data_IF_296381838817
#
_entry.id   IF_296381838817
#
_cell.length_a   1.000
_cell.length_b   1.000
_cell.length_c   1.000
_cell.angle_alpha   90.00
_cell.angle_beta   90.00
_cell.angle_gamma   90.00
#
_symmetry.space_group_name_H-M   'P 1'
#
loop_
_entity.id
_entity.type
_entity.pdbx_description
1 polymer ?
#
# COMPACT_ATOMS: atom_id res chain seq x y z
N UNK A 1 -12.64 30.04 -0.14
CA UNK A 1 -12.94 28.79 -0.06
C UNK A 1 -11.39 28.06 -0.39
N UNK A 2 -10.75 28.02 0.51
CA UNK A 2 -9.88 26.92 0.92
C UNK A 2 -9.41 25.67 -0.17
N UNK A 3 -8.30 25.19 -0.72
CA UNK A 3 -8.05 24.68 -1.30
C UNK A 3 -8.80 23.14 -1.02
N UNK A 4 -9.26 21.83 -1.47
CA UNK A 4 -10.01 20.88 -0.85
C UNK A 4 -8.35 20.03 -0.21
N UNK A 5 -8.16 18.98 0.58
CA UNK A 5 -7.35 18.49 0.93
C UNK A 5 -6.83 17.40 0.11
N UNK A 6 -7.27 17.13 -0.48
CA UNK A 6 -7.54 16.14 -1.28
C UNK A 6 -6.86 16.51 -2.44
N UNK A 7 -7.39 17.66 -2.90
CA UNK A 7 -6.49 18.30 -4.20
C UNK A 7 -5.44 18.73 -3.80
N UNK A 8 -5.11 19.18 -2.64
CA UNK A 8 -3.53 19.32 -2.26
C UNK A 8 -2.58 18.32 -2.16
N UNK A 9 -3.38 17.20 -1.35
CA UNK A 9 -2.42 16.40 -1.37
C UNK A 9 -2.21 15.49 -2.71
N UNK A 10 -2.94 15.81 -3.68
CA UNK A 10 -2.59 14.97 -5.37
C UNK A 10 -1.07 15.89 -6.01
N UNK A 11 -1.11 17.06 -5.47
CA UNK A 11 -0.43 18.24 -5.77
C UNK A 11 0.66 17.52 -4.81
N UNK A 12 0.82 17.50 -3.82
CA UNK A 12 2.35 17.51 -2.94
C UNK A 12 3.18 16.43 -3.16
N UNK A 13 1.72 15.03 -3.40
CA UNK A 13 2.64 14.14 -3.56
C UNK A 13 3.20 13.23 -4.74
N UNK A 14 2.88 14.32 -6.35
CA UNK A 14 3.07 13.49 -7.35
C UNK A 14 4.58 13.51 -7.15
N UNK A 15 5.54 14.41 -7.06
CA UNK A 15 7.24 13.56 -6.67
C UNK A 15 7.48 12.74 -6.38
N UNK A 16 6.97 12.00 -4.75
CA UNK A 16 7.36 11.19 -4.21
C UNK A 16 6.31 9.92 -4.81
N UNK A 17 4.90 9.82 -5.58
CA UNK A 17 4.49 9.08 -6.53
C UNK A 17 5.51 8.88 -8.25
N UNK A 18 6.24 9.29 -8.74
CA UNK A 18 6.95 9.46 -9.11
C UNK A 18 8.37 8.99 -9.00
N UNK A 19 8.94 8.66 -8.17
CA UNK A 19 10.12 8.57 -7.12
C UNK A 19 10.04 6.96 -6.88
N UNK A 20 9.09 6.62 -6.43
CA UNK A 20 8.55 5.08 -6.08
C UNK A 20 8.64 4.51 -7.39
N UNK A 21 7.67 5.09 -8.43
CA UNK A 21 7.92 4.47 -9.60
C UNK A 21 9.01 4.50 -10.62
N UNK A 22 9.74 5.29 -10.32
CA UNK A 22 11.44 5.31 -10.77
C UNK A 22 12.62 4.31 -10.16
N UNK A 23 12.32 3.80 -9.27
CA UNK A 23 12.82 3.30 -8.25
C UNK A 23 13.38 1.60 -9.86
N UNK A 24 13.03 1.57 -11.01
CA UNK A 24 13.17 0.59 -11.87
C UNK A 24 13.27 -0.69 -11.66
N UNK A 25 12.74 -1.30 -10.06
CA UNK A 25 12.59 -2.64 -9.37
C UNK A 25 11.18 -3.41 -10.38
N UNK A 26 10.01 -2.50 -10.07
CA UNK A 26 8.65 -2.73 -10.26
C UNK A 26 8.82 -3.23 -12.18
N UNK A 27 9.72 -2.35 -13.09
CA UNK A 27 9.78 -2.01 -14.33
C UNK A 27 10.32 -2.86 -15.42
N UNK A 28 11.60 -3.67 -13.95
CA UNK A 28 12.23 -4.91 -14.27
C UNK A 28 11.69 -6.05 -14.03
N UNK A 29 10.02 -5.96 -13.24
CA UNK A 29 9.66 -7.21 -12.61
C UNK A 29 8.39 -7.50 -13.98
N UNK A 30 7.77 -5.87 -14.07
CA UNK A 30 6.77 -6.25 -15.31
C UNK A 30 7.21 -6.19 -16.50
N UNK A 31 8.63 -6.16 -16.84
CA UNK A 31 9.48 -6.64 -18.27
C UNK A 31 9.78 -7.72 -18.13
N UNK A 32 9.36 -8.54 -17.51
CA UNK A 32 9.56 -10.07 -16.90
C UNK A 32 11.79 -10.57 -16.89
N UNK A 33 12.28 -9.02 -16.60
CA UNK A 33 14.05 -9.26 -16.41
C UNK A 33 14.61 -9.89 -14.66
N UNK A 34 13.36 -10.10 -13.70
CA UNK A 34 13.81 -10.60 -12.88
C UNK A 34 13.16 -11.77 -12.70
N UNK A 35 13.75 -12.76 -11.69
CA UNK A 35 13.40 -13.97 -10.99
C UNK A 35 12.07 -14.28 -10.76
N UNK A 36 11.60 -15.02 -10.66
CA UNK A 36 10.04 -15.32 -9.88
C UNK A 36 10.35 -15.12 -8.99
N UNK A 37 11.27 -15.36 -8.30
CA UNK A 37 11.38 -15.32 -6.30
C UNK A 37 11.67 -13.69 -5.85
N UNK A 38 12.16 -12.47 -7.16
CA UNK A 38 11.84 -11.39 -6.88
C UNK A 38 10.90 -11.22 -7.18
N UNK A 39 9.36 -11.47 -7.44
CA UNK A 39 8.17 -10.94 -7.11
C UNK A 39 7.87 -11.55 -5.79
N UNK A 40 8.20 -12.86 -5.90
CA UNK A 40 7.75 -13.53 -4.40
C UNK A 40 8.44 -12.89 -3.14
N UNK A 41 9.16 -12.50 -3.20
CA UNK A 41 9.79 -11.31 -2.17
C UNK A 41 9.51 -10.17 -1.87
N UNK A 42 9.15 -9.21 -2.97
CA UNK A 42 7.63 -8.48 -3.07
C UNK A 42 6.30 -8.41 -2.95
N UNK A 43 5.97 -9.58 -2.75
CA UNK A 43 5.00 -10.00 -2.28
C UNK A 43 4.84 -10.50 -0.49
N UNK A 44 5.98 -10.76 -0.35
CA UNK A 44 6.48 -10.67 1.27
C UNK A 44 6.75 -9.73 1.97
N UNK A 45 7.19 -8.73 1.33
CA UNK A 45 7.34 -7.41 1.61
C UNK A 45 5.87 -6.77 1.74
N UNK A 46 5.17 -6.66 1.11
CA UNK A 46 3.65 -6.30 1.05
C UNK A 46 2.82 -7.05 2.27
N UNK A 47 3.38 -8.45 2.37
CA UNK A 47 2.35 -9.34 3.99
C UNK A 47 2.92 -8.25 4.91
N UNK A 48 4.09 -8.37 5.59
CA UNK A 48 4.48 -7.77 6.87
C UNK A 48 3.84 -6.08 6.51
N UNK A 49 3.94 -5.16 5.70
CA UNK A 49 3.03 -4.01 5.88
C UNK A 49 1.40 -4.05 5.85
N UNK A 50 0.92 -5.19 5.06
CA UNK A 50 -0.20 -4.81 5.13
C UNK A 50 -1.06 -5.40 6.71
N UNK A 51 0.05 -6.60 7.30
CA UNK A 51 -0.39 -7.27 8.39
C UNK A 51 -0.63 -6.31 9.86
N UNK A 52 0.42 -4.99 9.75
CA UNK A 52 0.43 -3.71 10.25
C UNK A 52 -0.85 -2.85 9.95
N UNK A 53 -0.63 -2.71 9.04
CA UNK A 53 -1.63 -1.90 8.30
C UNK A 53 -3.13 -2.34 8.45
N UNK A 54 -3.27 -3.49 8.56
CA UNK A 54 -4.64 -4.69 8.69
C UNK A 54 -5.09 -4.26 10.30
N UNK A 55 -3.80 -4.74 10.80
CA UNK A 55 -3.93 -5.06 12.64
C UNK A 55 -4.35 -4.17 13.07
N UNK A 56 -4.42 -2.09 12.51
CA UNK A 56 -4.68 -1.39 13.19
C UNK A 56 -5.46 -0.92 12.68
N UNK A 57 -6.79 -0.93 11.42
CA UNK A 57 -7.79 -1.26 10.59
C UNK A 57 -8.86 -1.61 11.88
N UNK A 58 -8.54 -3.07 12.47
CA UNK A 58 -9.57 -3.65 13.44
C UNK A 58 -9.57 -2.61 14.74
N UNK A 59 -8.51 -2.15 14.89
CA UNK A 59 -8.51 -1.18 16.30
C UNK A 59 -9.66 0.11 15.80
N UNK A 60 -9.13 0.73 14.47
CA UNK A 60 -10.00 1.80 14.39
C UNK A 60 -11.20 1.54 13.98
N UNK A 61 -12.15 0.78 13.61
CA UNK A 61 -12.84 0.58 13.39
C UNK A 61 -13.97 1.06 14.39
N UNK A 62 -13.39 1.38 15.55
CA UNK A 62 -14.32 1.71 16.65
C UNK A 62 -13.83 3.47 17.10
N UNK A 63 -13.25 3.89 16.17
CA UNK A 63 -12.56 5.83 16.53
C UNK A 63 -13.79 6.32 15.24
N UNK A 64 -14.47 7.22 16.12
CA UNK A 64 -15.36 8.23 15.32
C UNK A 64 -14.86 8.96 13.73
N UNK A 65 -13.05 9.21 13.89
CA UNK A 65 -12.51 9.85 12.79
C UNK A 65 -12.16 8.76 11.71
N UNK A 66 -11.77 7.56 12.11
CA UNK A 66 -10.88 6.90 11.41
C UNK A 66 -11.93 5.52 11.06
N UNK A 67 -13.24 5.19 11.21
CA UNK A 67 -14.08 4.04 11.01
C UNK A 67 -14.51 4.24 9.68
N UNK A 68 -15.04 5.60 8.89
CA UNK A 68 -15.51 6.18 7.86
C UNK A 68 -14.49 5.69 6.78
N UNK A 69 -13.27 5.20 7.32
CA UNK A 69 -11.89 5.18 5.61
C UNK A 69 -11.94 3.47 5.78
N UNK A 70 -12.34 2.76 6.94
CA UNK A 70 -12.28 1.01 7.33
C UNK A 70 -13.25 0.55 6.21
N UNK A 71 -12.70 -0.10 5.27
CA UNK A 71 -13.28 -0.70 4.28
C UNK A 71 -13.17 -2.15 4.02
N UNK A 72 -13.74 -2.81 4.24
CA UNK A 72 -13.93 -4.51 4.75
C UNK A 72 -13.48 -4.90 2.96
N UNK A 73 -14.02 -4.42 2.03
CA UNK A 73 -13.33 -5.05 0.86
C UNK A 73 -11.93 -4.45 0.03
N UNK A 74 -11.73 -3.68 0.95
CA UNK A 74 -10.23 -3.28 0.76
C UNK A 74 -9.18 -4.18 1.21
N UNK A 75 -9.37 -4.87 2.04
CA UNK A 75 -8.25 -6.27 2.83
C UNK A 75 -7.68 -6.42 1.63
N UNK A 76 -6.51 -7.07 2.30
CA UNK A 76 -5.50 -7.79 1.23
C UNK A 76 -4.83 -8.87 2.05
N UNK A 77 -4.92 -9.08 2.92
CA UNK A 77 -4.66 -9.89 3.93
C UNK A 77 -4.51 -11.04 3.52
N UNK A 78 -5.69 -11.44 3.09
CA UNK A 78 -6.18 -12.95 3.09
C UNK A 78 -5.58 -13.13 1.25
N UNK A 79 -5.83 -12.33 0.45
CA UNK A 79 -5.25 -12.69 -1.13
C UNK A 79 -3.69 -12.58 -0.92
N UNK A 80 -2.70 -12.18 -0.27
CA UNK A 80 -1.63 -11.70 0.04
C UNK A 80 -1.13 -13.13 0.61
N UNK A 81 -1.47 -13.56 1.52
CA UNK A 81 -1.32 -14.83 1.68
C UNK A 81 -1.85 -16.42 0.90
N UNK A 82 -2.88 -16.01 0.81
CA UNK A 82 -2.90 -16.90 -0.83
C UNK A 82 -1.49 -16.96 -2.06
N UNK A 83 -1.52 -16.13 -2.32
CA UNK A 83 -0.20 -15.79 -3.13
C UNK A 83 0.99 -16.14 -2.83
N UNK A 84 1.04 -15.54 -1.36
CA UNK A 84 2.39 -16.71 -0.79
C UNK A 84 2.26 -17.97 -0.71
N UNK A 85 1.37 -18.70 -0.54
CA UNK A 85 1.17 -20.32 -0.40
C UNK A 85 1.53 -20.79 -1.93
N UNK A 86 1.03 -19.21 -3.13
CA UNK A 86 1.49 -20.30 -4.59
C UNK A 86 2.51 -19.89 -4.74
N UNK A 87 3.19 -18.87 -4.10
CA UNK A 87 4.97 -18.30 -4.61
C UNK A 87 5.66 -19.12 -3.95
N UNK A 88 5.67 -19.19 -2.22
CA UNK A 88 6.66 -20.13 -1.60
C UNK A 88 6.42 -21.10 -1.48
N UNK A 89 5.25 -21.66 -1.69
CA UNK A 89 4.51 -23.24 -0.79
C UNK A 89 4.16 -23.37 0.43
N UNK A 90 3.47 -24.23 1.23
CA UNK A 90 2.34 -24.48 2.04
C UNK A 90 2.99 -23.62 3.37
N UNK A 91 4.07 -24.06 3.28
CA UNK A 91 5.56 -23.28 4.13
C UNK A 91 5.49 -21.82 4.52
N UNK A 92 5.12 -20.75 3.80
CA UNK A 92 5.67 -19.45 3.12
C UNK A 92 6.24 -18.95 4.49
N UNK A 93 5.34 -18.78 5.51
CA UNK A 93 5.81 -18.22 6.07
C UNK A 93 6.92 -18.35 7.19
N UNK A 94 7.61 -19.40 7.19
CA UNK A 94 8.80 -19.44 7.34
C UNK A 94 10.12 -19.14 6.23
N UNK A 95 9.81 -18.76 5.17
CA UNK A 95 10.09 -18.53 4.10
C UNK A 95 10.44 -17.49 4.10
N UNK A 96 9.31 -16.05 4.59
CA UNK A 96 9.43 -15.13 4.21
C UNK A 96 10.51 -14.32 5.71
N UNK A 97 10.93 -12.66 5.04
CA UNK A 97 11.56 -11.75 6.28
C UNK A 97 11.49 -10.68 5.51
N UNK A 98 10.89 -9.55 6.76
CA UNK A 98 11.15 -8.60 6.17
C UNK A 98 12.53 -8.16 6.19
N UNK A 99 12.50 -7.47 5.02
CA UNK A 99 13.94 -6.42 4.93
C UNK A 99 14.38 -5.16 5.48
N UNK A 100 15.60 -4.52 6.32
CA UNK A 100 15.35 -3.43 7.18
C UNK A 100 14.50 -2.72 6.62
N UNK A 101 14.42 -1.82 5.05
CA UNK A 101 13.35 -1.14 5.19
C UNK A 101 11.66 -1.35 5.15
N UNK A 102 11.75 -2.43 5.20
CA UNK A 102 9.83 -3.12 5.49
C UNK A 102 10.19 -2.76 6.90
N UNK A 103 11.04 -3.05 8.27
CA UNK A 103 10.53 -3.63 9.12
C UNK A 103 10.45 -1.69 9.62
N UNK A 104 11.31 -1.09 9.34
CA UNK A 104 11.35 0.74 9.61
C UNK A 104 9.89 1.09 9.12
N UNK A 105 9.27 0.77 8.03
CA UNK A 105 7.94 1.26 7.82
C UNK A 105 6.80 0.48 8.80
N UNK A 106 7.38 -0.67 9.03
CA UNK A 106 6.09 -1.40 10.26
C UNK A 106 6.08 -0.62 10.98
N UNK A 107 7.14 -0.29 11.37
CA UNK A 107 7.32 0.74 12.71
C UNK A 107 6.60 1.89 12.73
N UNK A 108 7.38 2.46 12.03
CA UNK A 108 6.49 4.19 11.60
C UNK A 108 5.03 3.35 11.33
N UNK A 109 4.58 3.00 10.74
CA UNK A 109 2.88 2.82 10.45
C UNK A 109 2.59 2.02 11.70
N UNK A 110 3.17 1.25 12.71
CA UNK A 110 2.03 1.19 14.01
C UNK A 110 2.49 2.11 14.92
N UNK A 111 3.58 2.63 14.92
CA UNK A 111 3.21 3.77 15.88
C UNK A 111 2.17 5.05 15.13
N UNK A 112 2.39 5.70 13.92
CA UNK A 112 1.54 6.44 13.56
C UNK A 112 -0.22 5.99 13.59
N UNK A 113 -0.38 4.93 13.14
CA UNK A 113 -1.50 4.36 13.86
C UNK A 113 -1.99 3.72 14.50
N UNK A 114 -1.51 3.66 15.80
CA UNK A 114 -1.88 3.49 17.44
C UNK A 114 -1.87 5.12 17.88
N UNK A 115 -1.02 5.80 17.58
CA UNK A 115 -1.27 7.04 18.53
C UNK A 115 -2.09 8.32 17.72
N UNK A 116 -2.33 8.36 16.75
CA UNK A 116 -3.61 9.29 16.33
C UNK A 116 -4.39 8.57 14.66
N UNK A 117 -5.57 8.85 14.90
CA UNK A 117 -6.66 8.32 13.73
C UNK A 117 -6.07 9.17 12.62
N UNK A 118 -5.51 9.97 12.28
CA UNK A 118 -4.65 10.69 11.26
C UNK A 118 -3.53 9.67 10.77
N UNK A 119 -2.63 9.15 11.71
CA UNK A 119 -2.23 8.60 11.11
C UNK A 119 -2.11 6.95 10.76
N UNK A 120 -3.49 6.74 10.61
CA UNK A 120 -3.72 5.75 10.41
C UNK A 120 -4.14 5.82 8.47
N UNK A 121 -4.93 6.62 8.61
CA UNK A 121 -6.20 7.23 7.25
C UNK A 121 -4.51 7.90 6.39
N UNK A 122 -3.60 8.00 7.11
CA UNK A 122 -2.53 8.55 5.73
C UNK A 122 -1.77 6.95 5.23
N UNK A 123 -1.49 6.36 6.36
CA UNK A 123 -0.59 4.81 5.94
C UNK A 123 -2.14 4.11 5.06
N UNK A 124 -3.10 4.46 5.51
CA UNK A 124 -4.28 3.72 4.56
C UNK A 124 -4.68 3.85 3.02
N UNK A 125 -4.50 5.68 3.01
CA UNK A 125 -4.38 6.19 2.15
C UNK A 125 -3.54 5.77 0.87
N UNK A 126 -2.40 5.71 1.31
CA UNK A 126 -1.38 5.77 0.68
C UNK A 126 -1.31 4.61 -0.12
N UNK A 127 -2.15 3.45 1.04
CA UNK A 127 -1.29 1.90 0.41
C UNK A 127 -2.64 1.47 -0.39
N UNK A 128 -3.91 1.64 0.11
CA UNK A 128 -5.02 1.43 -0.87
C UNK A 128 -5.63 2.28 -2.06
N UNK A 129 -5.02 3.47 -2.29
CA UNK A 129 -5.34 4.31 -3.22
C UNK A 129 -4.49 4.13 -4.34
N UNK A 130 -3.66 3.75 -3.92
CA UNK A 130 -1.64 3.42 -5.25
C UNK A 130 -1.76 1.81 -5.47
N UNK A 131 -3.17 1.18 -4.85
CA UNK A 131 -3.66 -0.17 -5.51
C UNK A 131 -4.43 -0.25 -6.46
N UNK A 132 -6.06 0.82 -5.89
CA UNK A 132 -6.66 0.82 -6.92
C UNK A 132 -6.50 2.07 -8.08
N UNK A 133 -4.92 2.20 -8.40
CA UNK A 133 -4.65 3.47 -9.52
C UNK A 133 -3.34 2.29 -10.06
N UNK A 134 -2.42 2.96 -9.30
CA UNK A 134 -1.25 2.03 -10.26
C UNK A 134 -1.02 0.30 -10.19
N UNK A 135 -1.63 0.05 -8.79
CA UNK A 135 -1.40 -1.21 -8.77
C UNK A 135 -2.26 -2.39 -9.70
N UNK A 136 -3.24 -2.00 -10.41
CA UNK A 136 -4.36 -2.38 -11.40
C UNK A 136 -3.16 -2.36 -12.82
N UNK A 137 -2.24 -1.60 -13.44
CA UNK A 137 -1.69 -2.02 -14.17
C UNK A 137 -0.44 -2.46 -14.04
N UNK A 138 0.26 -2.57 -12.80
CA UNK A 138 1.81 -3.16 -12.24
C UNK A 138 1.10 -5.01 -12.50
N UNK A 139 -0.24 -5.38 -11.88
CA UNK A 139 -1.15 -6.22 -11.50
C UNK A 139 -0.59 -7.44 -12.59
N UNK A 140 -1.48 -6.49 -14.23
CA UNK A 140 -1.52 -6.95 -15.52
C UNK A 140 -0.08 -7.05 -16.21
N UNK A 141 0.63 -6.17 -15.65
CA UNK A 141 1.90 -6.48 -16.45
C UNK A 141 3.01 -7.53 -15.52
N UNK A 142 2.64 -7.85 -13.91
CA UNK A 142 3.19 -8.58 -13.68
C UNK A 142 2.32 -10.14 -13.67
N UNK A 143 1.19 -10.47 -14.23
CA UNK A 143 0.26 -11.60 -14.36
C UNK A 143 0.76 -11.81 -15.96
N UNK A 144 1.41 -10.82 -16.28
CA UNK A 144 1.72 -11.52 -18.36
C UNK A 144 3.46 -11.95 -17.86
N UNK A 145 3.90 -10.98 -17.36
CA UNK A 145 5.31 -11.16 -17.01
C UNK A 145 6.19 -13.17 -16.79
N UNK A 146 5.10 -13.38 -15.90
CA UNK A 146 5.05 -14.80 -14.77
C UNK A 146 4.45 -15.81 -15.03
N UNK A 147 3.40 -15.45 -15.96
CA UNK A 147 2.07 -16.48 -16.60
C UNK A 147 1.22 -16.60 -15.23
N UNK A 148 0.71 -15.78 -14.60
CA UNK A 148 0.00 -15.72 -13.36
C UNK A 148 -1.76 -15.69 -13.79
N UNK A 149 -2.71 -16.87 -12.95
CA UNK A 149 -4.24 -16.65 -14.01
C UNK A 149 -5.02 -17.16 -12.44
N UNK A 150 -5.20 -16.39 -11.28
CA UNK A 150 -5.58 -16.15 -10.46
C UNK A 150 -4.50 -16.45 -9.03
N UNK A 151 -4.04 -17.42 -8.56
CA UNK A 151 -3.06 -17.63 -7.79
C UNK A 151 -1.83 -17.00 -8.56
N UNK A 152 -1.20 -16.09 -7.08
CA UNK A 152 0.09 -15.51 -7.33
C UNK A 152 -0.44 -13.91 -7.73
N UNK A 153 -1.63 -13.80 -7.67
CA UNK A 153 -1.71 -12.33 -7.82
C UNK A 153 -3.44 -11.64 -7.62
N UNK A 154 -3.46 -12.61 -6.40
CA UNK A 154 -4.67 -11.77 -6.25
C UNK A 154 -4.72 -10.82 -5.26
N UNK A 155 -3.38 -10.51 -4.91
CA UNK A 155 -3.25 -8.74 -4.06
C UNK A 155 -4.08 -8.06 -4.95
N UNK A 156 -3.39 -7.84 -6.17
CA UNK A 156 -4.21 -6.70 -7.07
C UNK A 156 -5.43 -7.00 -7.71
N UNK A 157 -6.31 -8.45 -7.18
CA UNK A 157 -7.83 -8.48 -7.49
C UNK A 157 -8.52 -8.21 -6.54
N UNK A 158 -9.42 -7.18 -6.73
CA UNK A 158 -10.57 -6.39 -5.67
C UNK A 158 -11.81 -6.63 -6.27
N UNK A 159 -12.38 -8.12 -6.06
CA UNK A 159 -13.60 -7.76 -6.05
C UNK A 159 -14.39 -7.26 -5.89
N UNK A 160 -16.37 -7.17 -6.49
CA UNK A 160 -16.80 -6.63 -5.69
C UNK A 160 -16.93 -4.76 -5.73
N UNK A 161 -15.43 -4.32 -5.98
CA UNK A 161 -15.35 -3.19 -5.91
C UNK A 161 -15.20 -2.18 -7.33
N UNK A 162 -16.11 -1.05 -7.58
CA UNK A 162 -15.44 -0.09 -8.34
C UNK A 162 -14.49 0.83 -8.09
N UNK A 163 -13.29 0.67 -8.39
CA UNK A 163 -12.18 1.29 -8.20
C UNK A 163 -12.19 2.85 -8.00
N UNK A 164 -13.05 3.32 -9.50
CA UNK A 164 -13.26 4.58 -9.44
C UNK A 164 -14.39 5.57 -8.72
N UNK A 165 -14.82 4.64 -8.11
CA UNK A 165 -16.41 4.99 -7.11
C UNK A 165 -15.12 5.19 -5.81
N UNK A 166 -14.89 4.10 -5.21
CA UNK A 166 -14.79 4.10 -4.44
C UNK A 166 -13.70 5.21 -3.50
N UNK A 167 -12.27 5.18 -4.66
CA UNK A 167 -11.25 6.40 -4.85
C UNK A 167 -11.87 7.78 -4.83
N UNK A 168 -12.75 7.79 -5.48
CA UNK A 168 -14.26 10.03 -5.30
C UNK A 168 -14.28 9.20 -3.70
N UNK A 169 -15.46 8.24 -3.96
CA UNK A 169 -15.85 7.98 -2.26
C UNK A 169 -14.84 8.69 -0.79
N UNK A 170 -13.38 7.99 -1.11
CA UNK A 170 -12.71 8.42 -0.07
C UNK A 170 -12.18 9.74 -0.23
N UNK A 171 -11.97 10.22 -1.15
CA UNK A 171 -11.58 11.72 -1.54
C UNK A 171 -12.84 12.56 -0.75
N UNK A 172 -13.75 12.10 -1.13
CA UNK A 172 -15.22 13.00 -0.50
C UNK A 172 -14.52 13.27 1.18
N UNK A 173 -14.96 11.82 1.87
CA UNK A 173 -14.20 11.52 3.07
C UNK A 173 -13.39 12.12 3.71
N UNK A 174 -12.06 12.31 3.38
CA UNK A 174 -11.02 13.32 3.47
C UNK A 174 -11.09 14.84 3.08
N UNK A 175 -12.22 15.63 2.10
CA UNK A 175 -12.61 16.69 2.16
C UNK A 175 -13.84 17.18 3.37
N UNK A 176 -14.40 16.12 3.57
CA UNK A 176 -15.84 16.49 4.72
C UNK A 176 -15.62 16.43 5.87
N UNK A 177 -14.50 15.13 6.31
CA UNK A 177 -13.58 15.77 7.97
C UNK A 177 -13.28 16.55 8.50
N UNK A 178 -13.57 17.32 9.69
CA UNK A 178 -13.74 18.68 10.00
C UNK A 178 -11.88 18.97 10.68
N UNK A 179 -11.12 18.82 9.78
CA UNK A 179 -9.64 19.26 9.87
C UNK A 179 -9.70 20.84 10.36
N UNK A 180 -8.59 20.66 11.31
CA UNK A 180 -7.51 21.75 11.37
C UNK A 180 -6.54 21.61 10.61
N UNK A 181 -6.09 23.41 10.66
CA UNK A 181 -5.06 23.54 9.57
C UNK A 181 -3.80 22.38 9.93
N UNK A 182 -3.50 22.56 11.10
CA UNK A 182 -2.45 21.82 12.03
C UNK A 182 -2.38 20.33 11.64
N UNK A 183 -3.84 19.80 11.65
CA UNK A 183 -4.44 18.29 11.62
C UNK A 183 -3.92 17.94 9.72
N UNK A 184 -4.48 18.74 8.84
CA UNK A 184 -3.98 18.85 7.62
C UNK A 184 -2.50 18.65 7.30
N UNK A 185 -1.71 19.56 7.91
CA UNK A 185 -0.33 19.73 7.70
C UNK A 185 0.24 18.37 8.13
N UNK A 186 0.02 17.88 9.37
CA UNK A 186 0.34 16.55 10.04
C UNK A 186 -0.01 15.28 9.09
N UNK A 187 -1.04 15.37 8.47
CA UNK A 187 -1.41 14.69 7.16
C UNK A 187 -1.12 13.93 6.75
N UNK A 188 -0.50 15.12 5.78
CA UNK A 188 0.27 15.60 4.34
C UNK A 188 1.76 14.91 4.76
N UNK A 189 1.84 15.30 5.86
CA UNK A 189 3.69 14.91 6.15
C UNK A 189 3.37 13.42 6.28
N UNK A 190 2.62 13.42 7.31
CA UNK A 190 2.79 11.42 7.16
C UNK A 190 2.36 11.07 5.85
N UNK A 191 2.00 11.35 4.90
CA UNK A 191 1.14 10.56 3.80
C UNK A 191 2.44 10.83 2.93
N UNK A 192 3.32 11.43 3.15
CA UNK A 192 4.73 12.12 2.46
C UNK A 192 6.15 11.38 2.98
N UNK A 193 6.12 10.83 4.01
CA UNK A 193 6.77 9.49 5.10
C UNK A 193 5.59 8.01 4.65
N UNK A 194 5.11 7.63 4.21
CA UNK A 194 4.72 6.80 3.95
C UNK A 194 5.07 6.30 2.42
N UNK A 195 4.65 7.35 1.55
CA UNK A 195 5.54 7.18 0.03
C UNK A 195 6.92 7.23 0.12
N UNK A 196 8.07 7.84 1.18
CA UNK A 196 9.23 7.65 1.04
C UNK A 196 9.51 6.48 1.89
N UNK A 197 8.99 5.34 2.81
CA UNK A 197 8.84 4.49 2.94
C UNK A 197 8.94 3.72 2.14
N UNK A 198 8.07 3.32 1.29
CA UNK A 198 7.53 2.98 0.35
C UNK A 198 8.42 2.35 -0.95
N UNK A 199 8.71 4.00 -1.09
CA UNK A 199 10.08 4.07 -1.67
C UNK A 199 11.52 3.40 -1.36
N UNK A 200 11.54 3.34 -0.41
CA UNK A 200 12.82 2.66 0.25
C UNK A 200 12.66 0.91 0.45
N UNK A 201 11.63 0.45 0.66
CA UNK A 201 11.63 -0.50 0.31
C UNK A 201 11.57 -1.38 -1.28
N UNK A 202 11.09 -0.38 -1.87
CA UNK A 202 11.47 -0.82 -3.55
C UNK A 202 12.94 -0.87 -4.09
N UNK A 203 13.80 0.61 -3.51
CA UNK A 203 15.00 0.22 -3.36
C UNK A 203 15.60 -0.70 -2.49
N UNK A 204 14.96 -1.32 -1.56
CA UNK A 204 15.66 -2.40 -0.92
C UNK A 204 15.73 -3.72 -1.90
N UNK A 205 14.14 -4.29 -2.21
CA UNK A 205 14.34 -4.85 -3.03
C UNK A 205 15.38 -4.78 -4.40
N UNK A 206 15.47 -3.84 -4.91
CA UNK A 206 16.55 -3.47 -6.38
C UNK A 206 17.40 -3.73 -5.95
N UNK A 207 18.03 -3.07 -4.89
CA UNK A 207 19.66 -3.92 -4.15
C UNK A 207 19.70 -5.44 -3.86
N UNK A 208 18.68 -6.00 -3.58
CA UNK A 208 18.68 -7.38 -3.33
C UNK A 208 18.74 -8.38 -4.55
N UNK A 209 18.14 -7.80 -5.53
CA UNK A 209 17.53 -8.53 -7.18
C UNK A 209 18.66 -7.67 -8.43
N UNK A 210 19.57 -6.77 -8.15
CA UNK A 210 20.65 -6.10 -9.15
C UNK A 210 21.94 -6.44 -8.06
#
# INVERSE_FOLDING_TARGET
>A
MGDRLSARLRQDTRSAHAAAQGSGFLDALVAGLLPWEAYADLTAQHWFVYEALELAARTMADDPVARPFVFPELVRLPSIEADLRFLHGPRWSYRIAALPATTTYCTRLRYAANSHPIGFIAHHYTRYLGDLSGGQYLGRGIARAYGLNGDGHRFYMFDGINPEALKTYYRQLLDTLPWSPYEQDEFVTEVLEAYRLNTAVLEDLRRRWT
#
